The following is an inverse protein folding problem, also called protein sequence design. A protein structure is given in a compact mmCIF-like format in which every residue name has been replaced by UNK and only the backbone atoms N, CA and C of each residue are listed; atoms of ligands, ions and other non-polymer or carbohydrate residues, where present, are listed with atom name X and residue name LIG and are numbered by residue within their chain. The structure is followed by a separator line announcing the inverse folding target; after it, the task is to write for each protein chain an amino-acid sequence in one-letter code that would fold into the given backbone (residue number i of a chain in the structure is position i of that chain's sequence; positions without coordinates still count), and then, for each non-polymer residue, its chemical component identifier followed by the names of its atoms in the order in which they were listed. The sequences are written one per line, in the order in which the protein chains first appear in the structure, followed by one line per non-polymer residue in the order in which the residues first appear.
data_IF_800921285816
#
_entry.id   IF_800921285816
#
_cell.length_a   1.000
_cell.length_b   1.000
_cell.length_c   1.000
_cell.angle_alpha   90.00
_cell.angle_beta   90.00
_cell.angle_gamma   90.00
#
_symmetry.space_group_name_H-M   'P 1'
#
loop_
_entity.id
_entity.type
_entity.pdbx_description
1 polymer ?
#
# COMPACT_ATOMS: atom_id res chain seq x y z
N UNK A 1 19.89 2.57 1.44
CA UNK A 1 21.68 3.03 1.17
C UNK A 1 21.57 3.84 -0.05
N UNK A 2 21.68 5.18 -0.38
CA UNK A 2 21.84 5.87 -1.52
C UNK A 2 22.95 5.23 -2.35
N UNK A 3 22.67 4.81 -3.33
CA UNK A 3 23.30 4.46 -4.44
C UNK A 3 23.56 5.59 -5.55
N UNK A 4 25.35 6.13 -5.64
CA UNK A 4 25.88 7.03 -6.04
C UNK A 4 26.89 6.38 -7.48
N UNK A 5 26.43 7.02 -8.66
CA UNK A 5 27.29 7.03 -9.50
C UNK A 5 28.38 7.77 -9.86
N UNK A 6 29.39 7.70 -9.80
CA UNK A 6 30.68 8.53 -9.92
C UNK A 6 30.90 8.29 -11.87
N UNK A 7 30.63 9.06 -12.50
CA UNK A 7 31.61 8.60 -13.87
C UNK A 7 32.57 9.34 -14.03
N UNK A 8 34.00 9.00 -14.32
CA UNK A 8 35.23 9.39 -14.31
C UNK A 8 35.25 9.88 -15.58
N UNK A 9 35.11 10.80 -16.35
CA UNK A 9 35.69 10.66 -17.96
C UNK A 9 36.90 11.00 -18.32
N UNK A 10 38.06 11.16 -18.48
CA UNK A 10 39.57 10.91 -18.75
C UNK A 10 39.37 11.41 -20.60
N UNK A 11 39.60 12.70 -20.87
CA UNK A 11 39.92 13.18 -22.32
C UNK A 11 41.50 13.92 -22.03
N UNK A 12 42.47 12.67 -22.78
CA UNK A 12 43.54 13.19 -23.66
C UNK A 12 43.35 14.28 -24.58
N UNK A 13 44.16 15.08 -24.32
CA UNK A 13 44.09 16.21 -25.19
C UNK A 13 45.51 16.08 -25.93
N UNK A 14 45.22 16.67 -26.95
CA UNK A 14 46.80 16.56 -28.38
C UNK A 14 48.37 16.92 -28.00
N UNK A 15 47.77 17.93 -26.76
CA UNK A 15 49.09 18.52 -26.28
C UNK A 15 49.25 17.94 -25.11
N UNK A 16 49.72 16.88 -24.53
CA UNK A 16 49.48 15.30 -23.66
C UNK A 16 49.27 16.26 -23.07
N UNK A 17 48.37 17.04 -22.56
CA UNK A 17 47.39 17.37 -20.88
C UNK A 17 46.09 16.18 -20.77
N UNK A 18 45.74 16.09 -20.01
CA UNK A 18 45.17 15.13 -19.44
C UNK A 18 43.90 16.12 -18.75
N UNK A 19 42.36 16.14 -19.06
CA UNK A 19 41.54 16.63 -18.83
C UNK A 19 40.43 16.00 -17.80
N UNK A 20 40.10 15.78 -16.71
CA UNK A 20 39.30 14.87 -16.24
C UNK A 20 37.33 15.54 -15.67
N UNK A 21 36.97 14.81 -16.65
CA UNK A 21 35.44 15.56 -16.13
C UNK A 21 34.55 14.45 -14.97
N UNK A 22 34.50 14.85 -13.87
CA UNK A 22 33.53 14.13 -13.06
C UNK A 22 32.01 14.44 -12.82
N UNK A 23 31.52 13.45 -13.29
CA UNK A 23 29.92 13.61 -13.03
C UNK A 23 29.51 12.59 -11.97
N UNK A 24 28.63 13.53 -11.24
CA UNK A 24 27.79 12.81 -9.99
C UNK A 24 26.46 12.82 -10.29
N UNK A 25 26.49 11.91 -10.90
CA UNK A 25 24.64 11.49 -10.89
C UNK A 25 24.14 10.34 -9.76
N UNK A 26 23.12 11.55 -8.45
CA UNK A 26 22.36 10.84 -7.66
C UNK A 26 20.93 10.21 -7.73
N UNK A 27 20.93 9.20 -8.06
CA UNK A 27 19.88 8.26 -8.28
C UNK A 27 19.00 8.55 -7.59
N UNK A 28 18.10 9.20 -7.24
CA UNK A 28 16.70 9.41 -6.10
C UNK A 28 16.18 7.99 -6.28
N UNK A 29 16.39 6.85 -6.19
CA UNK A 29 15.23 5.32 -6.29
C UNK A 29 14.04 5.73 -5.20
N UNK A 30 12.68 6.82 -6.15
CA UNK A 30 11.21 6.66 -5.77
C UNK A 30 10.97 5.60 -5.24
N UNK A 31 11.62 5.32 -3.63
CA UNK A 31 11.12 3.96 -3.33
C UNK A 31 10.16 4.25 -2.52
N UNK A 32 9.72 5.60 -1.52
CA UNK A 32 8.56 6.29 -0.87
C UNK A 32 7.51 5.80 -1.53
N UNK A 33 7.24 5.86 -2.74
CA UNK A 33 6.02 5.94 -3.87
C UNK A 33 5.60 4.62 -4.02
N UNK A 34 6.27 3.80 -4.07
CA UNK A 34 5.88 2.26 -4.43
C UNK A 34 5.37 1.87 -2.93
N UNK A 35 6.15 2.24 -1.84
CA UNK A 35 5.61 1.98 -0.51
C UNK A 35 4.13 2.70 -0.08
N UNK A 36 4.04 3.64 -0.34
CA UNK A 36 2.41 4.54 -0.44
C UNK A 36 1.41 3.44 -1.13
N UNK A 37 2.05 3.38 -2.17
CA UNK A 37 0.35 2.24 -3.18
C UNK A 37 0.52 1.36 -2.52
N UNK A 38 1.77 0.46 -1.66
CA UNK A 38 1.36 -0.83 -1.15
C UNK A 38 0.58 -0.37 -0.02
N UNK A 39 0.87 0.92 1.07
CA UNK A 39 -0.01 0.81 2.52
C UNK A 39 -1.36 1.35 2.28
N UNK A 40 -1.78 1.95 0.51
CA UNK A 40 -2.97 2.14 0.52
C UNK A 40 -4.09 1.07 0.02
N UNK A 41 -3.47 0.37 -0.81
CA UNK A 41 -3.92 -1.22 -1.30
C UNK A 41 -3.91 -2.06 0.31
N UNK A 42 -3.54 -2.02 1.20
CA UNK A 42 -3.65 -2.84 2.39
C UNK A 42 -4.95 -2.54 3.25
N UNK A 43 -5.02 -0.53 3.34
CA UNK A 43 -6.10 -0.16 4.08
C UNK A 43 -7.36 -0.58 3.02
N UNK A 44 -7.69 -0.16 2.17
CA UNK A 44 -8.85 -0.87 0.89
C UNK A 44 -9.28 -2.42 1.61
N UNK A 45 -8.37 -3.37 1.43
CA UNK A 45 -8.00 -4.43 1.64
C UNK A 45 -9.05 -4.10 3.27
N UNK A 46 -7.99 -3.87 4.54
CA UNK A 46 -8.58 -4.33 5.68
C UNK A 46 -10.23 -3.64 5.34
N UNK A 47 -10.54 -2.43 4.82
CA UNK A 47 -12.17 -2.30 5.02
C UNK A 47 -12.58 -2.88 4.64
N UNK A 48 -12.67 -3.62 3.31
CA UNK A 48 -13.39 -4.37 2.57
C UNK A 48 -13.31 -5.67 3.73
N UNK A 49 -12.32 -6.48 3.98
CA UNK A 49 -12.71 -7.69 4.97
C UNK A 49 -13.74 -7.17 6.27
N UNK A 50 -13.37 -6.61 6.76
CA UNK A 50 -14.15 -5.44 7.83
C UNK A 50 -15.69 -4.74 7.62
N UNK A 51 -15.78 -4.46 6.56
CA UNK A 51 -17.31 -4.26 5.89
C UNK A 51 -18.32 -5.63 5.69
N UNK A 52 -17.44 -6.38 4.92
CA UNK A 52 -18.04 -7.85 4.85
C UNK A 52 -18.56 -8.71 6.22
N UNK A 53 -17.42 -9.18 6.81
CA UNK A 53 -17.45 -9.17 8.35
C UNK A 53 -18.80 -9.01 8.91
N UNK A 54 -18.46 -7.26 8.65
CA UNK A 54 -19.71 -6.61 9.72
C UNK A 54 -21.32 -6.97 9.20
N UNK A 55 -21.43 -7.60 8.20
CA UNK A 55 -22.58 -7.71 6.90
C UNK A 55 -22.95 -9.01 7.77
N UNK A 56 -21.89 -10.23 7.51
CA UNK A 56 -22.20 -11.66 8.18
C UNK A 56 -22.65 -11.12 9.41
N UNK A 57 -21.87 -11.02 10.57
CA UNK A 57 -22.28 -10.85 11.85
C UNK A 57 -23.69 -10.33 11.92
N UNK A 58 -23.88 -8.67 11.17
CA UNK A 58 -25.27 -8.36 11.70
C UNK A 58 -26.37 -9.37 10.81
N UNK A 59 -26.41 -9.53 9.85
CA UNK A 59 -27.24 -10.73 9.09
C UNK A 59 -27.51 -11.97 10.16
N UNK A 60 -26.45 -12.72 11.17
CA UNK A 60 -26.55 -13.46 12.27
C UNK A 60 -27.18 -13.04 13.21
N UNK A 61 -27.13 -11.98 13.92
CA UNK A 61 -27.80 -11.43 14.68
C UNK A 61 -29.19 -10.87 14.79
N UNK A 62 -29.11 -10.58 13.36
CA UNK A 62 -30.35 -10.10 13.35
C UNK A 62 -31.73 -11.20 12.90
N UNK A 63 -30.96 -12.29 12.38
CA UNK A 63 -31.72 -13.54 12.11
C UNK A 63 -31.80 -14.29 13.53
N UNK A 64 -30.72 -14.10 14.72
CA UNK A 64 -30.94 -14.48 15.82
C UNK A 64 -31.85 -14.00 16.91
N UNK A 65 -32.05 -12.34 16.70
CA UNK A 65 -33.67 -11.56 17.55
C UNK A 65 -34.75 -11.89 16.31
N UNK A 66 -34.43 -12.07 15.33
CA UNK A 66 -35.83 -12.02 14.88
C UNK A 66 -36.61 -13.86 14.75
N UNK A 67 -35.89 -14.61 15.07
CA UNK A 67 -36.41 -16.04 15.93
C UNK A 67 -36.00 -16.09 17.43
N UNK A 68 -35.61 -15.30 17.97
CA UNK A 68 -35.94 -15.19 19.20
C UNK A 68 -37.27 -14.03 20.15
N UNK A 69 -38.03 -13.63 18.81
CA UNK A 69 -39.10 -12.83 19.03
C UNK A 69 -40.09 -13.32 18.34
N UNK A 70 -40.08 -14.61 17.86
CA UNK A 70 -41.65 -15.51 18.00
C UNK A 70 -42.76 -15.87 18.81
N UNK A 71 -42.17 -15.53 20.09
CA UNK A 71 -43.55 -15.17 21.03
C UNK A 71 -44.25 -14.72 20.59
N UNK A 72 -45.05 -14.67 19.78
CA UNK A 72 -47.06 -14.49 19.23
C UNK A 72 -47.52 -14.69 20.06
N UNK A 73 -47.70 -14.84 21.44
CA UNK A 73 -49.15 -14.55 21.48
C UNK A 73 -50.25 -15.28 20.88
N UNK A 74 -50.56 -16.49 21.01
CA UNK A 74 -51.25 -17.25 20.44
C UNK A 74 -52.63 -16.57 21.24
N UNK A 75 -53.77 -15.88 20.76
CA UNK A 75 -54.63 -15.37 21.35
C UNK A 75 -55.90 -16.52 21.73
N UNK A 76 -55.98 -16.99 22.84
CA UNK A 76 -56.69 -18.23 23.62
C UNK A 76 -57.82 -17.98 23.14
N UNK A 77 -59.06 -18.79 22.05
CA UNK A 77 -59.76 -18.75 21.79
C UNK A 77 -60.18 -19.91 21.80
#
# INVERSE_FOLDING_TARGET
MKRVYIKTETIDKPDGSTSTKTEREEITENSGLLEAYGFLLLIIFTLLVTGITYQIVSSIINRSNSNGIQIQEQPFK
#
